data_IF_821109997584
#
_entry.id   IF_821109997584
#
_cell.length_a   1.000
_cell.length_b   1.000
_cell.length_c   1.000
_cell.angle_alpha   90.00
_cell.angle_beta   90.00
_cell.angle_gamma   90.00
#
_symmetry.space_group_name_H-M   'P 1'
#
loop_
_entity.id
_entity.type
_entity.pdbx_description
1 polymer ?
#
# COMPACT_ATOMS: atom_id res chain seq x y z
N UNK A 1 -23.79 -17.13 3.57
CA UNK A 1 -23.29 -16.41 2.49
C UNK A 1 -22.88 -15.46 2.19
N UNK A 2 -23.29 -14.05 3.10
CA UNK A 2 -22.47 -12.90 3.30
C UNK A 2 -21.46 -13.23 3.89
N UNK A 3 -21.32 -13.93 5.16
CA UNK A 3 -19.82 -13.76 5.81
C UNK A 3 -18.62 -14.16 4.80
N UNK A 4 -19.13 -15.38 4.29
CA UNK A 4 -17.76 -15.41 2.99
C UNK A 4 -17.57 -14.65 2.16
N UNK A 5 -18.59 -14.11 1.50
CA UNK A 5 -18.41 -12.58 1.21
C UNK A 5 -17.71 -11.63 1.53
N UNK A 6 -17.39 -11.41 2.81
CA UNK A 6 -17.19 -10.16 3.69
C UNK A 6 -15.37 -10.50 4.13
N UNK A 7 -15.18 -11.92 4.65
CA UNK A 7 -13.79 -12.35 4.51
C UNK A 7 -13.21 -12.32 2.89
N UNK A 8 -14.09 -12.46 1.97
CA UNK A 8 -12.78 -12.41 0.47
C UNK A 8 -12.22 -11.26 0.32
N UNK A 9 -13.44 -9.92 0.47
CA UNK A 9 -13.09 -8.78 0.21
C UNK A 9 -12.07 -8.31 1.40
N UNK A 10 -12.34 -8.70 2.86
CA UNK A 10 -11.33 -8.78 3.74
C UNK A 10 -9.97 -9.25 3.47
N UNK A 11 -9.57 -10.41 2.95
CA UNK A 11 -8.68 -10.61 2.57
C UNK A 11 -8.03 -10.04 0.82
N UNK A 12 -8.94 -10.06 0.13
CA UNK A 12 -8.57 -9.25 -0.72
C UNK A 12 -8.26 -7.93 -0.25
N UNK A 13 -8.89 -7.18 0.51
CA UNK A 13 -8.09 -5.19 0.58
C UNK A 13 -6.67 -5.62 1.30
N UNK A 14 -6.40 -6.79 2.48
CA UNK A 14 -5.72 -6.55 3.09
C UNK A 14 -4.07 -6.99 2.14
N UNK A 15 -4.61 -8.04 1.32
CA UNK A 15 -3.14 -8.33 0.21
C UNK A 15 -3.10 -6.75 -0.24
N UNK A 16 -4.03 -6.42 -1.01
CA UNK A 16 -3.53 -5.59 -1.63
C UNK A 16 -2.72 -4.14 -0.91
N UNK A 17 -3.08 -3.81 0.16
CA UNK A 17 -2.54 -3.38 1.15
C UNK A 17 -0.63 -3.52 1.31
N UNK A 18 -1.27 -4.70 1.50
CA UNK A 18 0.44 -5.79 2.16
C UNK A 18 1.48 -5.43 0.53
N UNK A 19 0.38 -5.82 -0.34
CA UNK A 19 1.61 -5.68 -1.55
C UNK A 19 1.95 -4.23 -1.80
N UNK A 20 1.13 -3.03 -1.38
CA UNK A 20 1.36 -1.44 -1.63
C UNK A 20 2.34 -1.03 -0.61
N UNK A 21 2.51 -1.90 0.50
CA UNK A 21 3.66 -2.02 1.02
C UNK A 21 4.94 -2.18 1.06
N UNK A 22 4.85 -3.78 0.13
CA UNK A 22 6.35 -3.90 -0.23
C UNK A 22 6.24 -3.19 -1.81
N UNK A 23 5.74 -2.73 -2.23
CA UNK A 23 6.17 -1.99 -4.04
C UNK A 23 6.64 -0.83 -3.29
N UNK A 24 5.87 0.16 -2.15
CA UNK A 24 6.62 1.45 -1.67
C UNK A 24 8.00 1.39 -0.82
N UNK A 25 8.05 -0.14 -0.27
CA UNK A 25 9.84 -0.60 0.46
C UNK A 25 10.74 -0.85 -1.10
N UNK A 26 10.13 -1.49 -1.89
CA UNK A 26 11.31 -1.75 -2.64
C UNK A 26 12.10 -0.78 -3.60
N UNK A 27 12.06 0.42 -3.90
CA UNK A 27 12.89 1.52 -4.47
C UNK A 27 13.79 1.99 -3.27
N UNK A 28 13.73 1.62 -1.28
CA UNK A 28 14.48 1.68 -0.22
C UNK A 28 15.08 0.97 -0.29
N UNK A 29 15.15 -0.07 -0.84
CA UNK A 29 15.71 -1.57 -0.17
C UNK A 29 16.83 -1.39 -1.67
N UNK A 30 16.35 -0.81 -2.55
CA UNK A 30 17.57 -1.16 -3.88
C UNK A 30 18.48 0.10 -3.32
N UNK A 31 17.77 1.17 -2.64
CA UNK A 31 18.60 2.30 -2.19
C UNK A 31 19.71 1.64 -1.07
N UNK A 32 21.04 0.96 -1.47
CA UNK A 32 21.59 0.71 -0.35
C UNK A 32 22.57 1.00 -0.29
N UNK A 33 21.57 2.40 0.31
CA UNK A 33 22.63 3.71 0.91
C UNK A 33 23.59 3.63 1.93
N UNK A 34 25.11 3.53 1.71
CA UNK A 34 25.86 3.46 2.93
C UNK A 34 25.65 4.74 4.14
N UNK A 35 25.90 4.07 4.95
CA UNK A 35 25.08 5.26 6.21
C UNK A 35 25.63 7.15 5.94
N UNK A 36 27.10 6.79 5.18
CA UNK A 36 27.89 8.13 5.33
C UNK A 36 27.69 8.43 3.60
N UNK A 37 27.32 8.19 3.13
CA UNK A 37 27.42 8.89 1.60
C UNK A 37 26.30 9.93 1.60
N UNK A 38 27.29 11.45 1.37
CA UNK A 38 26.65 12.56 1.24
C UNK A 38 26.24 12.70 -0.44
N UNK A 39 24.66 12.41 -0.49
CA UNK A 39 24.29 12.57 -1.72
C UNK A 39 24.35 14.01 -2.05
N UNK A 40 24.70 14.19 -3.40
CA UNK A 40 24.52 15.69 -3.80
C UNK A 40 22.60 16.03 -4.40
N UNK A 41 22.79 17.42 -4.03
CA UNK A 41 20.95 17.27 -4.66
C UNK A 41 20.29 17.31 -5.80
N UNK A 42 21.25 16.72 -7.05
CA UNK A 42 21.02 16.21 -7.94
C UNK A 42 20.99 14.72 -7.80
N UNK A 43 21.76 13.94 -6.85
CA UNK A 43 21.43 12.77 -7.32
C UNK A 43 19.68 12.63 -6.14
N UNK A 44 19.77 13.53 -5.15
CA UNK A 44 18.24 13.32 -3.76
C UNK A 44 17.33 13.97 -5.27
N UNK A 45 17.58 14.54 -5.75
CA UNK A 45 16.31 14.84 -6.87
C UNK A 45 16.08 14.18 -7.96
N UNK A 46 16.74 13.44 -8.39
CA UNK A 46 17.07 11.99 -9.38
C UNK A 46 16.31 11.26 -8.62
N UNK A 47 16.38 11.26 -7.37
CA UNK A 47 15.91 9.45 -6.35
C UNK A 47 14.71 10.07 -6.52
N UNK A 48 14.30 11.25 -6.08
CA UNK A 48 12.48 11.54 -5.60
C UNK A 48 11.84 11.48 -6.85
N UNK A 49 12.76 11.80 -8.36
CA UNK A 49 12.00 11.51 -9.27
C UNK A 49 11.51 10.02 -9.45
N UNK A 50 12.43 9.04 -9.53
CA UNK A 50 12.27 8.01 -9.60
C UNK A 50 11.40 6.98 -8.14
N UNK A 51 11.26 7.53 -7.00
CA UNK A 51 10.36 7.12 -6.26
C UNK A 51 8.78 7.61 -6.60
N UNK A 52 9.11 8.42 -6.89
CA UNK A 52 7.70 9.15 -7.42
C UNK A 52 6.48 7.97 -7.71
N UNK A 53 7.24 7.85 -8.89
CA UNK A 53 6.46 6.42 -9.36
C UNK A 53 6.00 5.27 -9.03
N UNK A 54 6.80 4.69 -8.37
CA UNK A 54 6.29 3.53 -7.22
C UNK A 54 5.72 4.14 -5.93
N UNK A 55 5.81 4.63 -5.19
CA UNK A 55 5.36 5.78 -4.37
C UNK A 55 3.80 6.00 -4.62
N UNK A 56 3.40 6.35 -5.76
CA UNK A 56 2.15 6.75 -5.77
C UNK A 56 1.37 5.38 -6.55
N UNK A 57 2.09 4.23 -7.42
CA UNK A 57 1.44 3.08 -7.28
C UNK A 57 1.17 2.38 -6.43
N UNK A 58 1.96 2.48 -4.91
CA UNK A 58 1.54 2.32 -3.57
C UNK A 58 0.44 2.52 -3.32
N UNK A 59 0.54 4.27 -3.13
CA UNK A 59 -0.16 4.78 -2.64
C UNK A 59 -2.06 4.64 -3.13
N UNK A 60 -2.33 4.16 -4.42
CA UNK A 60 -2.82 3.80 -4.68
C UNK A 60 -3.31 2.59 -4.84
N UNK A 61 -2.80 1.61 -4.86
CA UNK A 61 -2.93 0.38 -4.15
C UNK A 61 -3.15 -0.11 -2.60
N UNK A 62 -2.72 1.27 -1.50
CA UNK A 62 -3.06 0.92 -0.63
C UNK A 62 -4.55 1.97 -0.24
N UNK A 63 -4.99 2.75 -1.31
CA UNK A 63 -5.74 3.21 -0.77
C UNK A 63 -7.68 2.49 -1.40
N UNK A 64 -7.14 1.41 -2.68
CA UNK A 64 -8.06 0.52 -3.10
C UNK A 64 -7.76 -0.73 -2.30
N UNK A 65 -6.82 -0.91 -1.49
CA UNK A 65 -6.73 -2.53 -0.55
C UNK A 65 -7.87 -1.52 0.49
N UNK A 66 -7.07 -0.59 1.26
CA UNK A 66 -8.28 0.31 2.38
C UNK A 66 -9.45 0.76 1.79
N UNK A 67 -10.13 0.66 1.05
CA UNK A 67 -11.66 0.58 0.61
C UNK A 67 -12.37 -0.56 0.84
N UNK A 68 -11.59 -1.83 0.27
CA UNK A 68 -12.10 -3.00 0.46
C UNK A 68 -12.63 -3.67 1.78
N UNK A 69 -11.31 -3.18 2.57
CA UNK A 69 -11.67 -3.56 4.18
C UNK A 69 -12.17 -2.54 4.67
N UNK A 70 -12.20 -1.18 4.43
CA UNK A 70 -13.66 -0.81 4.85
C UNK A 70 -14.91 -0.84 4.48
N UNK A 71 -15.71 -1.78 3.29
CA UNK A 71 -16.62 -2.02 2.63
C UNK A 71 -17.03 -3.48 3.36
N UNK A 72 -15.70 -4.11 3.27
CA UNK A 72 -15.92 -5.60 4.25
C UNK A 72 -16.55 -5.26 5.75
N UNK A 73 -15.80 -4.02 6.38
CA UNK A 73 -16.11 -4.04 7.96
C UNK A 73 -17.56 -2.89 7.71
N UNK A 74 -17.75 -2.46 6.94
CA UNK A 74 -19.27 -1.47 6.83
C UNK A 74 -20.46 -2.54 6.43
N UNK A 75 -20.17 -3.60 5.92
CA UNK A 75 -21.12 -4.54 5.44
C UNK A 75 -21.42 -5.25 6.72
N UNK A 76 -20.15 -6.15 7.43
CA UNK A 76 -19.99 -6.70 8.71
C UNK A 76 -20.57 -5.89 9.61
N UNK A 77 -20.61 -4.58 9.85
CA UNK A 77 -20.88 -4.01 10.70
C UNK A 77 -22.78 -3.59 11.16
N UNK A 78 -23.55 -3.36 9.77
CA UNK A 78 -24.38 -3.57 8.84
C UNK A 78 -25.00 -4.51 9.31
N UNK A 79 -24.83 -5.72 8.98
CA UNK A 79 -25.27 -6.61 8.73
C UNK A 79 -25.21 -7.51 10.64
N UNK A 80 -24.96 -6.75 11.32
CA UNK A 80 -24.80 -7.18 12.81
C UNK A 80 -25.36 -6.89 13.53
N UNK A 81 -26.36 -5.46 13.07
CA UNK A 81 -27.63 -4.71 13.75
C UNK A 81 -28.81 -4.88 13.33
N UNK A 82 -29.06 -5.76 12.57
CA UNK A 82 -30.38 -6.44 12.09
C UNK A 82 -29.84 -8.03 12.32
#
# INVERSE_FOLDING_TARGET
>A
MVVYGVLTLAAIGSLLVLIAGFVGAKPFLALNLKPDATMTEAQLTALLGALRVPLIWSMLMFALGGCFVFIAFFIFAVGTLY
#
